data_IF_885769998318
#
_entry.id   IF_885769998318
#
_cell.length_a   1.000
_cell.length_b   1.000
_cell.length_c   1.000
_cell.angle_alpha   90.00
_cell.angle_beta   90.00
_cell.angle_gamma   90.00
#
_symmetry.space_group_name_H-M   'P 1'
#
loop_
_entity.id
_entity.type
_entity.pdbx_description
1 polymer ?
#
# COMPACT_ATOMS: atom_id res chain seq x y z
N UNK A 1 -12.64 9.71 -2.94
CA UNK A 1 -11.64 8.10 -2.68
C UNK A 1 -11.93 7.71 -3.65
N UNK A 2 -10.80 7.73 -4.66
CA UNK A 2 -10.80 6.27 -5.66
C UNK A 2 -10.08 5.25 -5.20
N UNK A 3 -10.75 3.72 -5.75
CA UNK A 3 -9.53 2.41 -5.17
C UNK A 3 -8.56 2.89 -5.62
N UNK A 4 -7.21 2.85 -5.27
CA UNK A 4 -6.04 2.54 -5.90
C UNK A 4 -5.52 0.96 -6.09
N UNK A 5 -5.28 0.51 -5.10
CA UNK A 5 -4.38 -1.10 -4.84
C UNK A 5 -4.93 -1.69 -3.50
N UNK A 6 -4.30 -2.96 -3.99
CA UNK A 6 -4.33 -3.75 -2.32
C UNK A 6 -2.96 -3.52 -1.66
N UNK A 7 -2.58 -3.11 -0.74
CA UNK A 7 -1.28 -3.45 -0.03
C UNK A 7 -1.22 -5.47 0.67
N UNK A 8 -0.15 -5.99 0.13
CA UNK A 8 0.50 -7.12 0.73
C UNK A 8 1.48 -7.39 1.03
N UNK A 9 1.63 -7.63 2.81
CA UNK A 9 2.77 -8.27 3.09
C UNK A 9 3.31 -9.13 2.66
N UNK A 10 4.64 -9.37 2.70
CA UNK A 10 5.54 -10.66 1.97
C UNK A 10 7.06 -10.74 2.92
N UNK A 11 7.57 -11.66 2.30
CA UNK A 11 8.95 -11.51 3.17
C UNK A 11 9.86 -11.19 2.30
N UNK A 12 9.84 -11.88 0.90
CA UNK A 12 10.89 -11.52 0.49
C UNK A 12 9.69 -10.97 -1.13
N UNK A 13 10.44 -9.81 -1.80
CA UNK A 13 9.33 -9.35 -2.82
C UNK A 13 9.15 -10.50 -4.29
N UNK A 14 10.49 -10.97 -4.68
CA UNK A 14 10.76 -12.24 -5.83
C UNK A 14 10.00 -13.28 -5.73
N UNK A 15 9.81 -13.89 -4.34
CA UNK A 15 9.21 -14.86 -3.79
C UNK A 15 7.62 -14.58 -3.87
N UNK A 16 6.97 -13.53 -3.41
CA UNK A 16 5.47 -12.95 -3.89
C UNK A 16 5.48 -12.55 -5.08
N UNK A 17 5.90 -12.05 -5.73
CA UNK A 17 5.43 -12.14 -7.29
C UNK A 17 5.72 -13.67 -7.98
N UNK A 18 6.82 -14.33 -7.78
CA UNK A 18 6.30 -15.30 -8.00
C UNK A 18 4.72 -16.32 -7.75
N UNK A 19 4.87 -16.32 -6.60
CA UNK A 19 3.68 -16.68 -5.59
C UNK A 19 2.35 -16.53 -6.41
N UNK A 20 2.09 -15.16 -6.52
CA UNK A 20 1.05 -14.81 -7.37
C UNK A 20 0.99 -14.95 -8.77
N UNK A 21 2.20 -14.83 -9.56
CA UNK A 21 2.28 -15.06 -10.92
C UNK A 21 1.49 -16.78 -11.55
N UNK A 22 1.63 -17.40 -10.24
CA UNK A 22 1.02 -19.17 -10.49
C UNK A 22 0.01 -19.02 -10.39
N UNK A 23 -1.15 -18.28 -10.10
CA UNK A 23 -2.30 -18.19 -9.25
C UNK A 23 -3.08 -17.00 -10.86
N UNK A 24 -2.25 -16.07 -10.99
CA UNK A 24 -2.98 -14.95 -11.19
C UNK A 24 -2.19 -14.33 -12.55
N UNK A 25 -2.87 -13.94 -13.55
CA UNK A 25 -2.83 -13.59 -14.99
C UNK A 25 -2.09 -12.42 -14.13
N UNK A 26 -0.50 -11.85 -14.84
CA UNK A 26 0.47 -10.71 -14.29
C UNK A 26 0.31 -9.73 -15.23
N UNK A 27 -0.35 -9.00 -15.86
CA UNK A 27 -0.13 -7.96 -16.99
C UNK A 27 1.45 -6.92 -17.19
N UNK A 28 1.26 -6.08 -15.48
CA UNK A 28 2.52 -5.53 -15.44
C UNK A 28 2.90 -5.90 -14.02
N UNK A 29 4.68 -6.02 -14.12
CA UNK A 29 5.01 -5.57 -12.72
C UNK A 29 6.16 -4.45 -12.99
N UNK A 30 6.28 -3.58 -11.87
CA UNK A 30 7.08 -2.21 -11.51
C UNK A 30 8.50 -2.72 -11.19
N UNK A 31 9.00 -1.39 -11.06
CA UNK A 31 10.73 -2.41 -10.90
C UNK A 31 10.53 -2.51 -9.41
N UNK A 32 11.19 -3.10 -8.91
CA UNK A 32 11.54 -3.21 -7.01
C UNK A 32 12.21 -1.64 -6.62
N UNK A 33 11.34 -1.17 -6.00
CA UNK A 33 12.11 0.19 -5.43
C UNK A 33 12.55 -0.25 -4.13
N UNK A 34 13.51 -0.11 -3.17
CA UNK A 34 14.51 0.40 -1.98
C UNK A 34 13.84 1.67 -1.31
N UNK A 35 13.02 1.66 -0.14
CA UNK A 35 12.86 2.67 0.80
C UNK A 35 13.64 2.54 1.69
N UNK A 36 14.98 3.13 1.81
CA UNK A 36 15.90 2.92 3.09
C UNK A 36 15.68 3.67 4.14
N UNK A 37 14.41 4.84 3.94
CA UNK A 37 13.58 5.24 5.41
C UNK A 37 13.23 4.69 5.81
N UNK A 38 12.25 4.07 5.39
CA UNK A 38 11.28 2.51 6.08
C UNK A 38 11.56 1.17 6.06
N UNK A 39 12.90 0.74 5.58
CA UNK A 39 13.82 -0.59 5.16
C UNK A 39 12.80 -1.48 4.75
N UNK A 40 12.09 -0.91 3.81
CA UNK A 40 11.67 -1.75 3.06
C UNK A 40 11.63 -1.96 1.35
N UNK A 41 11.43 -2.78 0.77
CA UNK A 41 11.23 -3.27 -0.91
C UNK A 41 9.69 -3.11 -0.79
N UNK A 42 9.58 -2.12 -2.38
CA UNK A 42 7.86 -2.27 -2.86
C UNK A 42 8.43 -2.77 -3.90
N UNK A 43 6.82 -3.32 -4.86
CA UNK A 43 6.69 -3.49 -5.96
C UNK A 43 4.99 -3.43 -6.50
N UNK A 44 4.62 -2.49 -7.60
CA UNK A 44 3.85 -2.68 -8.31
C UNK A 44 2.97 -3.98 -9.23
N UNK A 45 2.24 -4.52 -8.95
CA UNK A 45 1.48 -5.63 -10.10
C UNK A 45 0.30 -4.66 -10.27
N UNK A 46 0.21 -4.96 -11.86
CA UNK A 46 -1.25 -5.19 -12.04
C UNK A 46 -1.93 -6.59 -12.53
N UNK A 47 -3.08 -6.64 -12.06
CA UNK A 47 -2.96 -8.21 -13.24
C UNK A 47 -4.28 -7.87 -14.51
N UNK A 48 -3.97 -8.80 -15.00
CA UNK A 48 -4.64 -9.30 -16.20
C UNK A 48 -6.10 -7.98 -16.37
N UNK A 49 -6.96 -7.54 -15.07
CA UNK A 49 -8.38 -6.89 -15.28
C UNK A 49 -7.92 -5.67 -14.81
N UNK A 50 -6.70 -5.65 -14.18
CA UNK A 50 -6.62 -4.11 -13.97
C UNK A 50 -6.29 -3.63 -12.33
N UNK A 51 -6.38 -4.83 -11.69
CA UNK A 51 -6.75 -4.42 -9.94
C UNK A 51 -5.06 -4.55 -10.06
N UNK A 52 -4.76 -3.63 -8.91
CA UNK A 52 -3.47 -3.36 -8.49
C UNK A 52 -3.14 -3.60 -7.35
N UNK A 53 -1.96 -4.27 -7.05
CA UNK A 53 -1.51 -5.17 -6.23
C UNK A 53 0.01 -4.34 -5.43
N UNK A 54 0.03 -3.89 -4.36
CA UNK A 54 1.13 -3.87 -4.16
C UNK A 54 1.92 -4.83 -2.84
N UNK A 55 3.06 -5.41 -3.24
CA UNK A 55 4.27 -6.17 -2.76
C UNK A 55 5.06 -5.65 -1.63
N UNK A 56 5.04 -5.35 -0.19
CA UNK A 56 5.76 -4.80 1.01
C UNK A 56 6.76 -5.95 1.62
N UNK A 57 7.76 -6.03 1.31
CA UNK A 57 8.34 -6.55 2.12
C UNK A 57 9.85 -5.72 3.02
N UNK A 58 10.27 -6.64 4.23
CA UNK A 58 11.03 -5.66 4.96
C UNK A 58 10.76 -5.51 6.02
N UNK A 59 11.25 -4.38 7.25
CA UNK A 59 10.95 -4.06 8.61
C UNK A 59 9.43 -3.61 9.23
N UNK A 60 9.45 -2.88 7.96
CA UNK A 60 7.91 -2.32 8.49
C UNK A 60 7.11 -2.90 8.26
N UNK A 61 6.64 -4.24 7.63
CA UNK A 61 5.72 -5.04 8.07
C UNK A 61 6.04 -6.57 8.19
N UNK A 62 7.16 -6.63 8.49
CA UNK A 62 7.67 -8.24 9.62
C UNK A 62 6.38 -8.26 10.76
N UNK A 63 6.08 -7.43 11.24
CA UNK A 63 4.80 -7.72 12.18
C UNK A 63 3.70 -8.28 11.89
N UNK A 64 3.41 -7.74 10.29
CA UNK A 64 1.94 -8.30 9.96
C UNK A 64 2.61 -9.45 9.73
N UNK A 65 3.79 -10.31 8.64
CA UNK A 65 4.48 -11.29 7.98
C UNK A 65 4.40 -12.55 9.48
N UNK A 66 4.66 -12.18 10.41
CA UNK A 66 5.06 -12.97 11.82
C UNK A 66 3.77 -13.07 11.85
N UNK A 67 3.02 -12.57 12.06
CA UNK A 67 1.59 -12.78 12.36
C UNK A 67 0.37 -13.54 11.77
N UNK A 68 1.28 -13.99 9.75
CA UNK A 68 0.48 -14.65 9.09
C UNK A 68 -0.79 -13.55 8.58
N UNK A 69 -0.80 -12.28 8.61
CA UNK A 69 -1.24 -11.30 7.96
C UNK A 69 -0.63 -10.56 6.66
N UNK A 70 -0.91 -11.28 5.27
CA UNK A 70 -0.77 -10.52 4.22
C UNK A 70 -1.54 -9.27 3.60
N UNK A 71 -2.54 -9.29 3.35
CA UNK A 71 -3.59 -8.43 3.08
C UNK A 71 -3.74 -7.19 4.34
N UNK A 72 -3.03 -6.07 4.67
CA UNK A 72 -3.22 -5.64 5.68
C UNK A 72 -3.61 -4.19 5.38
N UNK A 73 -4.17 -3.65 4.00
CA UNK A 73 -4.29 -2.55 3.74
C UNK A 73 -5.45 -2.55 2.52
N UNK A 74 -5.72 -1.22 1.97
CA UNK A 74 -6.75 -0.86 0.92
C UNK A 74 -6.06 0.52 0.52
N UNK A 75 -5.72 0.82 -0.46
CA UNK A 75 -5.16 2.16 -0.78
C UNK A 75 -6.03 2.91 -1.69
N UNK A 76 -5.89 4.13 -1.70
CA UNK A 76 -7.44 5.40 -2.30
C UNK A 76 -6.85 6.50 -2.42
N UNK A 77 -6.81 6.99 -3.65
CA UNK A 77 -6.68 8.26 -4.35
C UNK A 77 -7.48 9.53 -3.61
N UNK A 78 -7.07 10.44 -3.80
CA UNK A 78 -7.73 11.48 -2.97
C UNK A 78 -6.96 12.87 -3.50
N UNK A 79 -7.80 13.91 -3.79
CA UNK A 79 -7.78 15.13 -4.21
C UNK A 79 -6.96 15.75 -3.54
N UNK A 80 -7.17 15.69 -2.23
CA UNK A 80 -6.30 17.16 -1.34
C UNK A 80 -6.43 15.47 0.02
N UNK A 81 -4.96 15.23 0.05
CA UNK A 81 -4.44 14.43 1.22
C UNK A 81 -5.39 15.22 2.68
N UNK A 82 -4.90 16.37 3.27
CA UNK A 82 -4.90 16.76 4.41
C UNK A 82 -6.48 17.28 5.02
N UNK A 83 -7.44 17.48 3.30
CA UNK A 83 -8.84 17.78 3.91
C UNK A 83 -9.71 16.59 4.10
N UNK A 84 -8.91 15.11 3.49
CA UNK A 84 -9.75 14.20 3.72
C UNK A 84 -9.16 13.39 5.20
N UNK A 85 -8.19 13.76 5.64
CA UNK A 85 -7.74 13.17 7.08
C UNK A 85 -8.41 14.19 7.54
N UNK A 86 -8.50 14.96 7.98
CA UNK A 86 -9.73 15.80 8.86
C UNK A 86 -11.02 15.43 8.57
N UNK A 87 -11.53 14.94 7.64
CA UNK A 87 -13.35 14.61 7.36
C UNK A 87 -13.02 13.39 7.91
N UNK A 88 -12.02 12.26 7.88
CA UNK A 88 -12.19 10.81 8.07
C UNK A 88 -12.08 10.99 9.49
N UNK A 89 -11.10 11.30 10.49
CA UNK A 89 -11.07 11.88 12.02
C UNK A 89 -12.19 12.03 12.11
N UNK A 90 -13.20 12.99 11.49
CA UNK A 90 -14.74 13.60 12.07
C UNK A 90 -15.61 12.22 11.69
N UNK A 91 -15.27 11.29 11.35
CA UNK A 91 -16.16 10.37 11.24
C UNK A 91 -15.48 8.88 11.87
N UNK A 92 -15.08 9.09 12.74
CA UNK A 92 -14.20 8.02 13.47
C UNK A 92 -13.18 7.72 13.42
N UNK A 93 -12.14 7.62 12.46
CA UNK A 93 -11.23 7.61 11.82
C UNK A 93 -10.05 7.90 12.53
N UNK A 94 -9.16 7.10 12.63
CA UNK A 94 -7.67 7.47 13.51
C UNK A 94 -6.37 7.52 12.62
N UNK A 95 -5.93 8.42 12.96
CA UNK A 95 -4.20 8.95 11.74
C UNK A 95 -3.34 8.43 12.07
N UNK A 96 -3.24 6.99 11.63
CA UNK A 96 -1.87 5.87 12.36
C UNK A 96 -0.48 6.48 11.91
N UNK A 97 -0.16 7.48 10.50
CA UNK A 97 0.61 7.81 10.19
C UNK A 97 0.44 9.08 9.44
N UNK A 98 1.04 10.26 9.47
CA UNK A 98 0.65 11.57 8.88
C UNK A 98 1.27 11.38 7.82
N UNK A 99 0.79 12.36 6.66
CA UNK A 99 1.42 12.41 5.18
C UNK A 99 3.09 12.67 5.14
N UNK A 100 3.64 11.70 4.44
CA UNK A 100 4.60 11.10 4.07
C UNK A 100 5.13 11.05 2.74
N UNK A 101 6.20 11.44 1.38
CA UNK A 101 6.42 11.02 0.42
C UNK A 101 6.92 9.65 0.50
N UNK A 102 5.84 9.03 -0.86
CA UNK A 102 6.05 7.59 -0.73
C UNK A 102 7.02 7.26 -2.52
N UNK A 103 8.22 6.91 -2.46
CA UNK A 103 9.26 7.24 -3.41
C UNK A 103 8.25 5.78 -4.73
N UNK A 104 7.85 5.11 -4.25
CA UNK A 104 7.38 4.02 -4.97
C UNK A 104 5.73 5.23 -6.14
N UNK A 105 5.63 5.99 -5.96
CA UNK A 105 4.47 6.69 -6.58
C UNK A 105 4.96 8.49 -6.60
N UNK A 106 6.68 8.06 -6.93
CA UNK A 106 6.84 9.18 -7.80
C UNK A 106 6.86 10.65 -6.63
N UNK A 107 7.03 10.02 -5.60
CA UNK A 107 7.10 11.17 -3.82
C UNK A 107 5.68 12.00 -3.86
N UNK A 108 4.80 11.43 -4.35
CA UNK A 108 3.23 11.58 -3.79
C UNK A 108 2.93 11.44 -2.45
N UNK A 109 2.38 11.94 -1.30
CA UNK A 109 2.09 11.92 -0.18
C UNK A 109 1.02 10.92 -0.10
N UNK A 110 1.97 10.20 0.80
CA UNK A 110 0.71 8.95 1.69
C UNK A 110 0.49 8.69 2.96
N UNK A 111 -0.87 8.66 3.75
CA UNK A 111 -1.00 8.82 4.46
C UNK A 111 -1.53 7.35 5.51
N UNK A 112 -1.67 6.63 6.71
CA UNK A 112 -2.08 5.94 6.83
C UNK A 112 -3.59 6.02 7.80
N UNK A 113 -4.61 5.69 7.65
CA UNK A 113 -5.91 5.87 8.73
C UNK A 113 -5.73 4.88 9.23
N UNK A 114 -6.57 4.34 10.84
CA UNK A 114 -7.71 3.14 10.99
C UNK A 114 -9.16 3.42 11.02
N UNK A 115 -9.32 2.42 10.28
CA UNK A 115 -11.27 2.89 10.44
C UNK A 115 -11.46 1.33 10.77
N UNK A 116 -13.13 1.53 11.12
CA UNK A 116 -13.84 0.23 11.59
C UNK A 116 -13.94 -1.02 11.00
N UNK A 117 -13.09 -0.79 9.72
CA UNK A 117 -12.73 -2.34 9.04
C UNK A 117 -11.07 -2.88 8.92
N UNK A 118 -10.47 -1.92 9.26
CA UNK A 118 -9.12 -2.22 9.12
C UNK A 118 -8.31 -0.92 8.99
N UNK A 119 -7.35 -1.21 8.07
CA UNK A 119 -6.61 -0.17 7.94
C UNK A 119 -6.50 0.71 6.45
N UNK A 120 -6.36 1.72 6.10
CA UNK A 120 -6.47 2.05 4.88
C UNK A 120 -5.22 3.30 4.52
N UNK A 121 -4.63 3.23 3.58
CA UNK A 121 -4.09 4.03 2.93
C UNK A 121 -4.62 5.14 1.97
N UNK A 122 -4.28 6.70 2.52
CA UNK A 122 -4.72 8.12 1.04
C UNK A 122 -3.54 7.75 0.53
N UNK A 123 -3.81 8.03 -0.61
CA UNK A 123 -2.38 8.57 -1.60
C UNK A 123 -3.61 9.73 -2.34
N UNK A 124 -2.47 10.75 -2.30
CA UNK A 124 -2.45 12.14 -3.04
C UNK A 124 -2.53 12.10 -4.63
N UNK A 125 -3.46 12.05 -5.16
CA UNK A 125 -3.37 12.91 -6.80
C UNK A 125 -2.50 13.14 -7.25
N UNK A 126 -1.65 12.85 -8.48
CA UNK A 126 -0.29 13.71 -9.19
C UNK A 126 -0.44 14.86 -9.67
#
# INVERSE_FOLDING_TARGET
MKFHHVGVACRDINEGIAEMSKIHEISVVSKIVKDEQQNAELCMLTLADGVNIELIAGKQVEGFVKKGITYYHLCYEVENINTEIERLEKEGAYLLSAPKPAILFDNREVAFLHVSYGIIELLSLA
#
